data_IF_330301593862
#
_entry.id   IF_330301593862
#
_cell.length_a   1.000
_cell.length_b   1.000
_cell.length_c   1.000
_cell.angle_alpha   90.00
_cell.angle_beta   90.00
_cell.angle_gamma   90.00
#
_symmetry.space_group_name_H-M   'P 1'
#
loop_
_entity.id
_entity.type
_entity.pdbx_description
1 polymer ?
#
# COMPACT_ATOMS: atom_id res chain seq x y z
N UNK A 1 -29.19 -5.29 -37.92
CA UNK A 1 -28.35 -4.27 -38.35
C UNK A 1 -27.85 -3.87 -36.96
N UNK A 2 -26.94 -4.78 -36.86
CA UNK A 2 -25.88 -4.45 -35.77
C UNK A 2 -24.00 -3.21 -36.05
N UNK A 3 -25.05 -1.92 -35.59
CA UNK A 3 -24.20 -0.56 -35.58
C UNK A 3 -23.01 -0.84 -34.54
N UNK A 4 -22.04 -1.60 -34.68
CA UNK A 4 -20.83 -1.60 -34.27
C UNK A 4 -20.48 -0.24 -33.18
N UNK A 5 -20.81 -0.02 -31.96
CA UNK A 5 -20.40 1.52 -31.93
C UNK A 5 -18.88 1.21 -31.58
N UNK A 6 -18.63 2.81 -32.47
CA UNK A 6 -17.15 2.85 -32.42
C UNK A 6 -16.00 3.11 -30.62
N UNK A 7 -15.48 2.16 -31.12
CA UNK A 7 -14.74 2.31 -29.61
C UNK A 7 -14.02 3.02 -29.51
N UNK A 8 -14.49 4.14 -28.36
CA UNK A 8 -13.95 5.37 -28.33
C UNK A 8 -12.52 5.47 -28.38
N UNK A 9 -12.06 6.16 -29.22
CA UNK A 9 -10.75 6.60 -29.57
C UNK A 9 -10.06 7.12 -27.95
N UNK A 10 -8.92 6.71 -27.84
CA UNK A 10 -7.71 7.33 -26.95
C UNK A 10 -6.67 7.64 -27.29
N UNK A 11 -6.30 9.05 -26.53
CA UNK A 11 -5.01 9.88 -26.86
C UNK A 11 -4.47 9.99 -25.91
N UNK A 12 -3.20 9.66 -25.62
CA UNK A 12 -2.18 9.76 -25.06
C UNK A 12 -1.23 10.64 -25.20
N UNK A 13 -0.83 11.70 -24.79
CA UNK A 13 0.20 12.79 -25.27
C UNK A 13 0.35 13.78 -23.93
N UNK A 14 1.83 13.72 -23.95
CA UNK A 14 2.77 14.63 -23.07
C UNK A 14 2.29 14.10 -21.29
N UNK A 15 2.02 13.45 -20.90
CA UNK A 15 1.16 12.81 -19.64
C UNK A 15 -0.45 12.99 -19.50
N UNK A 16 -0.59 13.32 -20.43
CA UNK A 16 -2.28 13.65 -20.41
C UNK A 16 -3.18 12.13 -21.12
N UNK A 17 -3.92 11.59 -20.75
CA UNK A 17 -5.43 11.10 -21.32
C UNK A 17 -6.22 11.76 -21.68
N UNK A 18 -6.69 11.65 -23.14
CA UNK A 18 -8.24 12.13 -23.09
C UNK A 18 -9.04 10.79 -23.94
N UNK A 19 -10.39 10.62 -23.53
CA UNK A 19 -11.10 9.98 -24.21
C UNK A 19 -12.17 10.45 -24.91
N UNK A 20 -12.19 10.02 -26.60
CA UNK A 20 -13.50 10.59 -27.44
C UNK A 20 -14.59 10.48 -26.62
N UNK A 21 -15.31 11.58 -27.07
CA UNK A 21 -17.00 11.39 -26.01
C UNK A 21 -16.80 11.71 -24.90
N UNK A 22 -16.18 12.03 -24.17
CA UNK A 22 -16.19 11.62 -22.16
C UNK A 22 -15.33 13.39 -22.33
N UNK A 23 -15.95 14.05 -21.59
CA UNK A 23 -15.39 15.43 -21.49
C UNK A 23 -14.51 15.80 -20.07
N UNK A 24 -13.91 14.63 -19.49
CA UNK A 24 -12.83 14.62 -18.92
C UNK A 24 -11.58 14.01 -19.49
N UNK A 25 -10.43 15.23 -19.20
CA UNK A 25 -9.02 14.69 -19.47
C UNK A 25 -8.49 14.21 -17.73
N UNK A 26 -7.53 13.32 -17.98
CA UNK A 26 -6.81 12.94 -16.92
C UNK A 26 -5.86 13.02 -16.98
N UNK A 27 -4.87 13.59 -16.14
CA UNK A 27 -3.27 13.56 -15.79
C UNK A 27 -2.60 12.17 -15.22
N UNK A 28 -1.49 12.23 -15.49
CA UNK A 28 -0.69 10.72 -14.95
C UNK A 28 -0.22 11.16 -13.53
N UNK A 29 -0.56 10.36 -12.06
CA UNK A 29 -0.63 10.80 -11.05
C UNK A 29 0.83 10.86 -10.19
N UNK A 30 1.95 10.44 -11.17
CA UNK A 30 3.35 10.23 -10.29
C UNK A 30 3.86 11.26 -9.37
N UNK A 31 3.08 12.67 -9.27
CA UNK A 31 3.61 13.32 -7.90
C UNK A 31 2.98 12.97 -6.84
N UNK A 32 1.85 12.12 -6.92
CA UNK A 32 0.97 11.92 -5.84
C UNK A 32 1.37 10.37 -5.27
N UNK A 33 1.63 9.96 -4.31
CA UNK A 33 1.43 8.64 -3.88
C UNK A 33 -0.29 7.84 -3.31
N UNK A 34 -0.49 6.78 -3.95
CA UNK A 34 -1.34 5.88 -4.00
C UNK A 34 -1.19 4.94 -2.35
N UNK A 35 -2.11 4.94 -1.55
CA UNK A 35 -2.18 4.08 -0.43
C UNK A 35 -3.25 3.88 -0.25
N UNK A 36 -2.34 2.45 0.34
CA UNK A 36 -3.47 1.20 0.63
C UNK A 36 -3.56 1.00 2.34
N UNK A 37 -4.34 1.17 2.88
CA UNK A 37 -4.47 0.23 4.63
C UNK A 37 -5.25 -0.77 4.59
N UNK A 38 -4.33 -2.01 4.82
CA UNK A 38 -5.47 -3.53 4.86
C UNK A 38 -5.30 -3.99 6.39
N UNK A 39 -6.41 -4.63 6.41
CA UNK A 39 -6.21 -5.29 7.88
C UNK A 39 -6.79 -6.99 7.65
N UNK A 40 -6.80 -7.67 9.18
CA UNK A 40 -6.93 -9.07 8.93
C UNK A 40 -5.68 -9.72 7.87
N UNK A 41 -4.70 -9.63 7.50
CA UNK A 41 -4.32 -10.23 7.06
C UNK A 41 -3.71 -11.95 6.98
N UNK A 42 -4.08 -12.60 6.00
CA UNK A 42 -3.68 -14.37 6.33
C UNK A 42 -2.82 -14.86 5.47
N UNK A 43 -2.35 -15.71 6.24
CA UNK A 43 -1.10 -16.50 5.59
C UNK A 43 -1.52 -17.67 4.33
N UNK A 44 -1.97 -18.04 3.26
CA UNK A 44 -2.44 -18.70 2.44
C UNK A 44 -1.24 -19.51 1.92
N UNK A 45 -1.41 -20.93 2.14
CA UNK A 45 -0.53 -21.70 1.73
C UNK A 45 -0.94 -22.77 0.83
N UNK A 46 0.13 -22.89 -0.40
CA UNK A 46 -0.55 -24.28 -2.06
C UNK A 46 0.74 -24.59 -2.33
N UNK A 47 0.01 -25.18 -3.32
CA UNK A 47 1.47 -26.08 -4.27
C UNK A 47 1.14 -25.51 -5.76
N UNK A 48 1.53 -24.86 -6.50
CA UNK A 48 1.75 -24.82 -7.93
C UNK A 48 2.68 -25.78 -8.55
N UNK A 49 1.99 -26.36 -9.76
CA UNK A 49 2.86 -26.88 -10.94
C UNK A 49 3.36 -25.60 -11.78
N UNK A 50 5.19 -25.90 -12.06
CA UNK A 50 5.65 -25.04 -12.90
C UNK A 50 6.57 -25.58 -13.32
N UNK A 51 6.88 -25.46 -14.78
CA UNK A 51 7.34 -26.67 -15.62
C UNK A 51 7.92 -28.17 -14.85
N UNK A 52 6.60 -28.91 -14.90
CA UNK A 52 6.38 -30.34 -14.13
C UNK A 52 7.23 -30.42 -13.04
N UNK A 53 7.48 -29.32 -11.85
CA UNK A 53 7.84 -29.22 -10.16
C UNK A 53 6.63 -28.71 -9.49
N UNK A 54 6.40 -29.71 -8.79
CA UNK A 54 5.77 -28.96 -7.00
C UNK A 54 6.50 -27.67 -6.83
N UNK A 55 5.82 -26.43 -6.51
CA UNK A 55 6.31 -25.00 -6.24
C UNK A 55 5.53 -25.13 -4.92
N UNK A 56 6.35 -24.83 -3.89
CA UNK A 56 5.32 -24.11 -2.08
C UNK A 56 5.07 -22.92 -3.02
N UNK A 57 3.73 -22.16 -3.12
CA UNK A 57 3.05 -20.62 -3.51
C UNK A 57 2.61 -20.63 -2.11
N UNK A 58 3.78 -20.00 -1.50
CA UNK A 58 3.00 -19.03 -0.55
C UNK A 58 2.08 -17.41 -0.33
N UNK A 59 1.47 -16.83 -0.37
CA UNK A 59 1.02 -15.45 -0.12
C UNK A 59 0.08 -15.22 1.09
N UNK A 60 0.09 -14.08 1.04
CA UNK A 60 -0.74 -12.99 2.00
C UNK A 60 -2.33 -12.17 1.27
N UNK A 61 -3.22 -12.78 1.92
CA UNK A 61 -4.16 -11.89 1.50
C UNK A 61 -5.18 -11.20 2.58
N UNK A 62 -5.21 -10.22 1.81
CA UNK A 62 -6.36 -9.01 2.84
C UNK A 62 -7.52 -8.52 2.05
N UNK A 63 -8.41 -7.84 2.17
CA UNK A 63 -9.42 -6.93 2.00
C UNK A 63 -8.11 -5.53 2.63
N UNK A 64 -8.13 -4.69 1.67
CA UNK A 64 -7.64 -3.52 1.61
C UNK A 64 -8.36 -2.46 1.42
N UNK A 65 -8.27 -0.87 2.08
CA UNK A 65 -9.17 -0.28 1.69
C UNK A 65 -8.17 0.72 0.85
N UNK A 66 -8.36 2.04 0.33
CA UNK A 66 -8.07 2.80 -0.69
C UNK A 66 -7.77 3.91 0.38
N UNK A 67 -6.93 4.47 0.61
CA UNK A 67 -6.85 5.93 1.20
C UNK A 67 -6.91 6.73 0.24
N UNK A 68 -7.80 7.91 1.26
CA UNK A 68 -7.78 9.34 0.30
C UNK A 68 -8.35 9.20 -1.19
N UNK A 69 -9.67 8.38 -1.17
CA UNK A 69 -10.20 8.47 -2.71
C UNK A 69 -10.59 6.85 -3.38
N UNK A 70 -11.01 6.67 -4.21
CA UNK A 70 -11.56 4.83 -4.47
C UNK A 70 -10.58 4.95 -6.26
N UNK A 71 -10.65 3.35 -6.33
CA UNK A 71 -10.52 3.21 -7.79
C UNK A 71 -11.16 3.29 -8.65
N UNK A 72 -11.31 4.05 -9.84
CA UNK A 72 -12.33 3.77 -10.86
C UNK A 72 -11.77 3.33 -12.41
N UNK A 73 -12.59 3.42 -13.08
CA UNK A 73 -11.69 3.03 -14.64
C UNK A 73 -12.54 4.42 -15.83
N UNK A 74 -11.83 4.97 -16.46
CA UNK A 74 -11.80 5.77 -17.08
C UNK A 74 -12.99 5.47 -18.20
N UNK A 75 -13.98 6.54 -18.02
CA UNK A 75 -15.14 6.76 -19.36
C UNK A 75 -16.10 5.25 -18.94
N UNK A 76 -16.13 4.20 -17.53
CA UNK A 76 -16.74 3.11 -17.29
C UNK A 76 -17.23 3.65 -15.93
N UNK A 77 -18.33 3.32 -15.56
CA UNK A 77 -19.07 3.63 -13.83
C UNK A 77 -18.79 2.79 -13.31
N UNK A 78 -18.49 3.27 -12.28
CA UNK A 78 -18.09 2.05 -10.41
C UNK A 78 -16.91 2.97 -10.13
N UNK A 79 -17.07 2.66 -8.68
CA UNK A 79 -16.17 3.22 -7.51
C UNK A 79 -15.74 2.29 -6.36
N UNK A 80 -14.46 1.65 -6.61
CA UNK A 80 -14.31 0.88 -5.68
C UNK A 80 -13.31 1.51 -4.48
N UNK A 81 -13.45 1.81 -3.39
CA UNK A 81 -12.89 2.11 -2.35
C UNK A 81 -12.08 0.93 -1.63
N UNK A 82 -12.32 -0.06 -1.59
CA UNK A 82 -12.44 -1.73 -1.16
C UNK A 82 -11.24 -2.38 -2.37
N UNK A 83 -9.97 -3.10 -2.13
CA UNK A 83 -10.16 -4.10 -3.01
C UNK A 83 -9.50 -5.36 -2.61
N UNK A 84 -9.22 -6.58 -3.44
CA UNK A 84 -8.83 -7.29 -2.86
C UNK A 84 -6.83 -7.54 -2.92
N UNK A 85 -6.57 -7.29 -1.88
CA UNK A 85 -4.88 -7.22 -1.21
C UNK A 85 -4.48 -8.99 -1.50
N UNK A 86 -3.28 -8.96 -2.43
CA UNK A 86 -2.43 -10.11 -2.47
C UNK A 86 -1.01 -9.96 -2.54
N UNK A 87 -0.25 -10.09 -1.61
CA UNK A 87 1.50 -9.96 -1.51
C UNK A 87 1.70 -11.26 -1.80
N UNK A 88 3.12 -11.23 -2.71
CA UNK A 88 3.46 -12.68 -2.99
C UNK A 88 5.49 -11.82 -3.05
N UNK A 89 6.06 -13.10 -2.75
CA UNK A 89 7.40 -13.23 -2.78
C UNK A 89 7.72 -12.59 -4.31
N UNK A 90 8.66 -11.98 -4.47
CA UNK A 90 9.64 -11.81 -5.93
C UNK A 90 10.50 -13.37 -6.25
N UNK A 91 10.31 -13.83 -7.42
CA UNK A 91 10.56 -15.04 -7.99
C UNK A 91 12.33 -15.39 -7.87
N UNK A 92 12.86 -13.86 -7.64
CA UNK A 92 14.52 -13.77 -8.08
C UNK A 92 14.83 -12.77 -6.81
N UNK A 93 16.03 -13.41 -6.23
CA UNK A 93 16.39 -12.72 -4.91
C UNK A 93 17.49 -11.66 -5.43
N UNK A 94 17.21 -10.77 -6.30
CA UNK A 94 17.89 -9.46 -6.58
C UNK A 94 17.87 -8.35 -4.86
N UNK A 95 19.15 -7.93 -4.61
CA UNK A 95 19.12 -7.00 -3.42
C UNK A 95 18.47 -6.04 -4.15
N UNK A 96 18.74 -5.67 -5.00
CA UNK A 96 17.69 -4.50 -5.88
C UNK A 96 16.62 -4.30 -6.51
N UNK A 97 16.00 -5.60 -6.08
CA UNK A 97 14.52 -6.37 -6.31
C UNK A 97 13.14 -5.01 -6.10
N UNK A 98 13.23 -4.30 -6.91
CA UNK A 98 12.45 -3.01 -6.20
C UNK A 98 10.72 -3.69 -5.89
N UNK A 99 10.01 -3.34 -5.38
CA UNK A 99 8.50 -4.11 -4.73
C UNK A 99 8.19 -3.72 -5.97
N UNK A 100 6.82 -4.06 -6.30
CA UNK A 100 6.19 -3.89 -7.36
C UNK A 100 4.67 -4.17 -6.71
N UNK A 101 3.83 -3.37 -7.61
CA UNK A 101 1.95 -2.99 -6.97
C UNK A 101 1.61 -2.81 -8.71
N UNK A 102 0.56 -3.97 -8.57
CA UNK A 102 -0.41 -4.38 -9.63
C UNK A 102 -1.50 -3.55 -9.20
N UNK A 103 -2.31 -3.03 -10.48
CA UNK A 103 -4.10 -2.64 -9.74
C UNK A 103 -4.88 -2.91 -10.98
N UNK A 104 -5.90 -3.17 -10.27
CA UNK A 104 -6.53 -3.89 -11.90
C UNK A 104 -7.88 -4.23 -11.70
N UNK A 105 -8.76 -4.20 -12.51
CA UNK A 105 -10.10 -5.60 -12.93
C UNK A 105 -10.11 -6.74 -12.86
N UNK A 106 -10.50 -7.80 -12.58
CA UNK A 106 -10.34 -8.89 -13.25
C UNK A 106 -11.87 -8.98 -13.24
N UNK A 107 -12.50 -10.29 -14.23
CA UNK A 107 -13.26 -10.60 -14.57
C UNK A 107 -13.60 -12.17 -13.91
N UNK A 108 -14.26 -11.86 -12.40
CA UNK A 108 -14.22 -12.88 -11.58
C UNK A 108 -16.24 -13.47 -11.63
N UNK A 109 -16.40 -14.77 -11.80
CA UNK A 109 -18.18 -14.90 -12.67
C UNK A 109 -18.97 -14.10 -13.17
N UNK A 110 -18.42 -13.24 -13.94
CA UNK A 110 -18.83 -12.60 -14.97
C UNK A 110 -18.77 -10.93 -14.51
N UNK A 111 -18.53 -10.75 -13.02
CA UNK A 111 -18.57 -9.87 -12.09
C UNK A 111 -16.92 -8.80 -12.49
N UNK A 112 -16.48 -7.41 -12.44
CA UNK A 112 -15.51 -6.78 -12.65
C UNK A 112 -14.84 -6.52 -11.02
N UNK A 113 -14.05 -7.27 -10.61
CA UNK A 113 -13.67 -7.23 -8.86
C UNK A 113 -12.32 -6.86 -9.02
N UNK A 114 -12.02 -5.54 -8.10
CA UNK A 114 -10.91 -4.46 -8.02
C UNK A 114 -9.84 -5.39 -7.04
N UNK A 115 -8.56 -5.23 -7.77
CA UNK A 115 -7.96 -5.93 -6.91
C UNK A 115 -6.35 -5.20 -7.03
N UNK A 116 -5.33 -5.95 -6.04
CA UNK A 116 -4.38 -5.34 -5.96
C UNK A 116 -3.01 -6.08 -5.31
N UNK A 117 -2.17 -6.34 -6.47
CA UNK A 117 -0.99 -7.30 -5.90
C UNK A 117 0.44 -6.80 -6.46
N UNK A 118 0.70 -7.18 -4.91
CA UNK A 118 2.08 -6.71 -4.33
C UNK A 118 3.12 -7.80 -4.87
N UNK A 119 4.21 -7.46 -5.19
CA UNK A 119 4.96 -8.30 -5.79
C UNK A 119 6.65 -7.89 -4.35
N UNK A 120 7.02 -8.86 -3.29
CA UNK A 120 7.41 -7.83 -2.40
C UNK A 120 9.03 -8.82 -2.46
N UNK A 121 10.29 -8.20 -1.70
CA UNK A 121 11.29 -8.59 -1.85
C UNK A 121 11.45 -10.25 -0.54
N UNK A 122 12.00 -11.60 -0.95
CA UNK A 122 11.56 -12.25 0.18
C UNK A 122 12.01 -11.91 1.50
N UNK A 123 13.20 -11.32 1.80
CA UNK A 123 13.33 -11.06 3.34
C UNK A 123 11.79 -10.13 3.43
N UNK A 124 11.51 -9.46 2.81
CA UNK A 124 10.23 -8.80 3.41
C UNK A 124 8.74 -9.40 4.10
N UNK A 125 8.85 -9.77 2.65
CA UNK A 125 7.82 -11.25 2.85
C UNK A 125 7.94 -11.85 3.88
N UNK A 126 9.39 -13.02 4.00
CA UNK A 126 9.21 -13.53 4.83
C UNK A 126 9.05 -13.09 6.81
N UNK A 127 9.37 -11.73 6.87
CA UNK A 127 9.08 -11.01 7.68
C UNK A 127 8.03 -10.71 8.21
N UNK A 128 7.58 -10.29 7.32
CA UNK A 128 5.46 -9.78 7.29
C UNK A 128 5.08 -11.19 7.87
N UNK A 129 4.97 -12.48 7.06
CA UNK A 129 4.23 -13.68 7.53
C UNK A 129 5.08 -14.03 8.86
N UNK A 130 6.34 -14.00 9.29
CA UNK A 130 6.54 -14.31 10.83
C UNK A 130 5.94 -13.03 11.80
N UNK A 131 5.89 -12.16 11.75
CA UNK A 131 4.65 -11.07 12.60
C UNK A 131 3.28 -11.45 12.49
N UNK A 132 2.80 -11.80 11.08
CA UNK A 132 1.55 -12.49 11.14
C UNK A 132 1.19 -13.18 12.14
N UNK A 133 2.28 -14.50 11.76
CA UNK A 133 1.74 -15.74 12.37
C UNK A 133 1.86 -15.53 13.74
N UNK A 134 2.74 -14.49 14.56
CA UNK A 134 3.09 -14.12 16.11
C UNK A 134 1.97 -12.94 16.50
N UNK A 135 1.17 -13.08 15.66
CA UNK A 135 0.05 -12.05 15.73
C UNK A 135 0.62 -10.49 16.27
N UNK A 136 1.66 -10.16 15.58
CA UNK A 136 2.20 -8.49 15.73
C UNK A 136 2.48 -8.25 14.34
N UNK A 137 1.58 -8.48 13.49
CA UNK A 137 1.03 -7.48 12.35
C UNK A 137 -0.54 -8.27 11.62
N UNK A 138 -1.13 -7.26 11.91
CA UNK A 138 -2.86 -6.85 12.49
C UNK A 138 -2.89 -5.96 11.15
N UNK A 139 -2.40 -4.89 10.95
CA UNK A 139 -2.35 -3.56 10.12
C UNK A 139 -1.22 -3.93 9.29
N UNK A 140 -1.24 -3.46 7.95
CA UNK A 140 -0.41 -2.69 7.18
C UNK A 140 -0.94 -1.78 6.45
N UNK A 141 -0.10 -0.98 6.17
CA UNK A 141 0.20 -0.01 5.51
C UNK A 141 1.36 0.26 4.44
N UNK A 142 0.41 0.87 3.41
CA UNK A 142 1.54 0.53 1.74
C UNK A 142 1.44 2.26 0.99
N UNK A 143 2.30 2.66 0.70
CA UNK A 143 2.60 3.36 0.13
C UNK A 143 3.19 3.40 -1.75
N UNK A 144 2.93 3.43 -2.87
CA UNK A 144 3.31 3.24 -4.11
C UNK A 144 3.30 4.63 -4.64
N UNK A 145 4.48 4.63 -6.11
CA UNK A 145 4.26 5.47 -6.73
C UNK A 145 3.54 4.23 -8.38
N UNK A 146 2.07 5.36 -8.82
CA UNK A 146 1.77 4.10 -9.71
C UNK A 146 1.91 4.93 -11.52
N UNK A 147 1.02 4.23 -12.03
CA UNK A 147 0.54 4.97 -13.39
C UNK A 147 -0.54 5.03 -13.47
N UNK A 148 -1.37 5.17 -12.46
CA UNK A 148 -2.76 5.82 -12.24
C UNK A 148 -3.25 7.17 -13.06
N UNK A 149 -3.66 7.49 -13.44
CA UNK A 149 -4.26 8.95 -14.32
C UNK A 149 -5.69 9.25 -13.06
N UNK A 150 -5.47 10.91 -12.59
CA UNK A 150 -6.49 11.58 -11.90
C UNK A 150 -6.89 12.64 -12.95
N UNK A 151 -8.21 13.04 -12.46
CA UNK A 151 -8.90 14.09 -13.10
C UNK A 151 -8.06 15.17 -13.47
N UNK A 152 -8.20 16.14 -14.39
CA UNK A 152 -7.63 17.17 -14.81
C UNK A 152 -7.86 18.57 -13.61
N UNK A 153 -9.27 17.97 -13.08
CA UNK A 153 -10.02 19.16 -12.07
C UNK A 153 -9.46 18.71 -10.28
N UNK A 154 -8.92 17.61 -10.32
CA UNK A 154 -7.85 17.26 -9.31
C UNK A 154 -6.44 17.15 -9.15
N UNK A 155 -5.76 18.19 -10.37
CA UNK A 155 -4.56 18.32 -10.71
C UNK A 155 -3.60 18.94 -9.45
N UNK A 156 -4.46 20.39 -8.91
CA UNK A 156 -4.34 21.25 -7.84
C UNK A 156 -4.69 20.90 -6.47
N UNK A 157 -4.77 19.98 -6.53
CA UNK A 157 -5.22 19.03 -4.82
C UNK A 157 -4.40 19.13 -3.67
N UNK A 158 -4.04 19.40 -3.01
CA UNK A 158 -3.14 19.47 -1.89
C UNK A 158 -2.25 18.49 -1.61
N UNK A 159 -1.33 17.99 -1.52
CA UNK A 159 -1.13 16.71 -1.39
C UNK A 159 -1.69 16.30 0.34
N UNK A 160 -2.51 14.95 -0.11
CA UNK A 160 -2.51 14.68 1.15
C UNK A 160 -4.32 14.48 1.04
N UNK A 161 -5.03 15.56 0.38
CA UNK A 161 -6.68 15.64 0.18
C UNK A 161 -6.64 14.37 -0.74
N UNK A 162 -7.83 13.57 -0.57
CA UNK A 162 -8.35 12.89 -1.15
C UNK A 162 -8.72 12.95 -2.75
N UNK A 163 -8.44 11.96 -3.67
CA UNK A 163 -8.37 12.65 -4.96
C UNK A 163 -9.12 10.75 -5.47
N UNK A 164 -9.75 10.92 -6.72
CA UNK A 164 -9.99 9.73 -7.30
C UNK A 164 -9.10 9.16 -7.99
N UNK A 165 -8.56 7.41 -8.48
CA UNK A 165 -7.74 6.81 -8.94
C UNK A 165 -8.08 6.74 -10.20
N UNK A 166 -7.94 6.81 -11.17
CA UNK A 166 -8.39 5.97 -12.56
C UNK A 166 -7.30 5.12 -13.21
N UNK A 167 -7.67 3.79 -14.08
CA UNK A 167 -7.63 3.08 -14.75
C UNK A 167 -7.79 3.80 -15.96
N UNK A 168 -6.59 3.85 -17.27
CA UNK A 168 -7.06 3.98 -18.67
C UNK A 168 -7.69 2.65 -18.80
N UNK A 169 -8.54 3.11 -20.24
CA UNK A 169 -9.05 1.50 -21.18
C UNK A 169 -7.98 1.09 -21.78
N UNK A 170 -8.83 -0.48 -21.88
CA UNK A 170 -8.03 -1.58 -22.21
C UNK A 170 -7.30 -0.85 -23.81
N UNK A 171 -6.29 -1.91 -24.11
CA UNK A 171 -5.91 -2.03 -25.71
C UNK A 171 -7.14 -2.37 -26.55
N UNK A 172 -7.71 -3.43 -26.15
CA UNK A 172 -8.84 -3.91 -26.84
C UNK A 172 -10.59 -3.08 -26.76
N UNK A 173 -10.58 -2.28 -25.95
CA UNK A 173 -11.53 -0.75 -25.49
C UNK A 173 -12.29 -1.52 -24.51
N UNK A 174 -12.17 -3.14 -24.32
CA UNK A 174 -13.00 -3.49 -23.29
C UNK A 174 -12.70 -3.54 -21.83
N UNK A 175 -13.27 -2.44 -20.77
CA UNK A 175 -13.06 -2.51 -19.60
C UNK A 175 -11.71 -1.54 -19.49
N UNK A 176 -10.71 -1.86 -18.47
CA UNK A 176 -9.52 -1.03 -18.12
C UNK A 176 -8.06 -2.10 -18.34
N UNK A 177 -7.18 -1.31 -18.54
CA UNK A 177 -5.50 -1.65 -18.44
C UNK A 177 -5.00 -1.66 -17.19
N UNK A 178 -5.02 -2.20 -16.37
CA UNK A 178 -3.87 -2.66 -15.46
C UNK A 178 -3.05 -1.19 -15.06
N UNK A 179 -2.98 -0.94 -14.10
CA UNK A 179 -1.71 0.09 -13.77
C UNK A 179 -0.78 -0.87 -12.99
N UNK A 180 0.18 0.12 -13.01
CA UNK A 180 1.53 -1.08 -12.46
C UNK A 180 2.27 0.14 -11.34
N UNK A 181 3.32 0.27 -10.63
CA UNK A 181 3.73 0.44 -9.56
C UNK A 181 4.85 0.28 -9.12
N UNK A 182 5.31 1.14 -8.36
CA UNK A 182 6.58 0.67 -7.38
C UNK A 182 6.13 0.99 -5.92
N UNK A 183 6.10 0.30 -4.46
CA UNK A 183 5.95 0.35 -3.65
C UNK A 183 7.13 1.17 -2.89
N UNK A 184 6.80 2.19 -1.98
CA UNK A 184 7.77 2.80 -1.63
C UNK A 184 8.43 2.34 -0.82
N UNK A 185 6.80 2.33 0.13
CA UNK A 185 6.94 2.33 2.07
C UNK A 185 6.14 1.05 2.24
N UNK A 186 6.02 -0.16 3.18
CA UNK A 186 5.26 -0.95 3.44
C UNK A 186 5.56 -1.19 5.00
N UNK A 187 4.57 -0.94 5.75
CA UNK A 187 4.42 -0.84 7.06
C UNK A 187 3.89 -1.34 7.49
N UNK A 188 3.98 -2.54 8.93
CA UNK A 188 2.79 -3.00 9.42
C UNK A 188 2.97 -3.12 11.09
N UNK A 189 2.09 -2.81 11.72
CA UNK A 189 1.78 -3.17 13.51
C UNK A 189 0.56 -4.01 13.83
N UNK A 190 0.79 -4.32 14.78
CA UNK A 190 -0.50 -5.04 16.29
C UNK A 190 -1.45 -3.64 15.81
N UNK A 191 -2.48 -4.34 15.72
CA UNK A 191 -3.72 -3.84 15.60
C UNK A 191 -3.63 -2.90 16.86
N UNK A 192 -3.87 -1.34 17.05
CA UNK A 192 -4.46 -0.62 17.97
C UNK A 192 -5.41 -1.25 18.78
N UNK A 193 -5.59 -1.53 20.00
CA UNK A 193 -6.26 -2.27 21.05
C UNK A 193 -7.36 -0.97 20.58
N UNK A 194 -9.06 -1.18 20.14
CA UNK A 194 -9.70 -0.24 20.14
C UNK A 194 -10.08 0.30 21.42
N UNK A 195 -9.59 1.44 21.62
CA UNK A 195 -9.47 2.13 23.26
C UNK A 195 -11.29 2.16 23.35
N UNK A 196 -11.43 1.05 24.01
CA UNK A 196 -12.77 0.74 24.51
C UNK A 196 -13.58 2.28 24.59
N UNK A 197 -15.14 2.89 24.39
CA UNK A 197 -15.74 3.61 24.64
C UNK A 197 -15.54 3.74 26.24
N UNK A 198 -15.21 4.55 26.74
CA UNK A 198 -14.68 4.72 28.70
C UNK A 198 -16.56 5.10 27.80
N UNK A 199 -17.53 4.89 29.48
CA UNK A 199 -18.59 4.84 29.47
C UNK A 199 -18.49 5.94 30.55
N UNK A 200 -18.96 6.62 30.16
CA UNK A 200 -19.08 8.39 30.19
C UNK A 200 -20.24 8.30 31.40
N UNK A 201 -19.57 8.65 32.79
CA UNK A 201 -21.12 8.70 34.06
C UNK A 201 -20.52 7.81 35.01
N UNK A 202 -19.36 8.21 35.64
CA UNK A 202 -19.54 8.40 37.66
C UNK A 202 -17.98 9.12 37.43
N UNK A 203 -19.05 10.34 38.49
CA UNK A 203 -18.31 11.33 39.25
C UNK A 203 -17.61 10.99 40.62
N UNK A 204 -17.03 11.72 40.73
CA UNK A 204 -15.43 11.49 41.64
C UNK A 204 -15.51 10.73 43.05
N UNK A 205 -15.09 9.75 43.91
CA UNK A 205 -14.55 9.92 44.83
C UNK A 205 -12.75 9.05 44.90
N UNK A 206 -12.61 10.40 45.83
CA UNK A 206 -10.77 10.43 46.00
C UNK A 206 -10.64 9.20 46.97
N UNK A 207 -9.06 8.88 46.85
CA UNK A 207 -8.51 7.85 46.78
C UNK A 207 -8.26 7.15 47.67
N UNK A 208 -7.97 5.30 47.30
CA UNK A 208 -7.13 4.95 48.37
C UNK A 208 -5.74 4.44 47.68
N UNK A 209 -5.28 4.08 48.25
CA UNK A 209 -3.73 3.57 48.18
C UNK A 209 -3.77 2.47 47.63
N UNK A 210 -2.88 1.14 46.74
CA UNK A 210 -2.00 0.65 46.44
C UNK A 210 -2.52 -0.79 45.87
N UNK A 211 -2.46 -1.06 44.00
CA UNK A 211 -2.31 -1.96 44.16
C UNK A 211 -1.14 -2.19 42.49
N UNK A 212 -0.18 -2.73 42.64
CA UNK A 212 1.03 -2.56 41.83
C UNK A 212 0.81 -2.93 40.11
N UNK A 213 1.50 -2.62 39.24
CA UNK A 213 1.58 -3.18 38.35
C UNK A 213 1.10 -2.83 36.75
N UNK A 214 1.67 -1.48 36.37
CA UNK A 214 1.79 -1.76 34.73
C UNK A 214 3.00 -0.40 34.11
N UNK A 215 3.86 0.20 34.82
CA UNK A 215 4.09 1.45 34.21
C UNK A 215 5.67 1.05 34.32
N UNK A 216 5.84 -0.60 34.30
CA UNK A 216 7.22 -0.40 33.94
C UNK A 216 8.06 -0.97 32.83
N UNK A 217 7.04 -0.62 31.85
CA UNK A 217 7.33 -1.06 30.42
C UNK A 217 7.13 0.04 29.44
N UNK A 218 7.07 1.20 30.02
CA UNK A 218 6.91 2.41 28.84
C UNK A 218 7.91 3.36 29.22
N UNK A 219 8.95 3.02 30.22
CA UNK A 219 9.74 3.82 30.67
C UNK A 219 10.91 3.22 30.21
N UNK A 220 10.68 2.37 29.83
CA UNK A 220 12.41 1.52 29.65
C UNK A 220 12.30 1.39 28.38
N UNK A 221 11.12 1.21 27.36
CA UNK A 221 11.03 1.93 25.56
C UNK A 221 11.52 3.20 25.04
N UNK A 222 10.78 4.03 26.07
CA UNK A 222 11.29 5.49 25.98
C UNK A 222 12.57 5.74 26.07
N UNK A 223 13.02 5.03 27.24
CA UNK A 223 14.71 5.27 27.18
C UNK A 223 15.72 4.42 26.33
N UNK A 224 15.19 3.28 25.52
CA UNK A 224 16.11 2.70 24.87
C UNK A 224 16.20 3.27 23.78
N UNK A 225 14.59 3.91 23.04
CA UNK A 225 14.46 4.98 22.04
C UNK A 225 15.54 6.10 22.23
N UNK A 226 15.78 6.78 23.31
CA UNK A 226 16.23 7.72 23.84
C UNK A 226 18.12 7.41 23.63
N UNK A 227 18.32 6.07 24.07
CA UNK A 227 19.64 5.89 23.94
C UNK A 227 20.07 5.60 22.42
N UNK A 228 19.39 4.92 22.04
CA UNK A 228 19.23 4.20 19.91
C UNK A 228 19.87 5.99 19.04
N UNK A 229 18.55 7.00 19.60
CA UNK A 229 19.06 8.62 19.15
C UNK A 229 20.16 9.16 19.25
N UNK A 230 20.65 8.41 21.04
CA UNK A 230 22.02 9.11 21.06
C UNK A 230 23.65 8.57 20.55
N UNK A 231 23.03 7.13 20.74
CA UNK A 231 24.35 6.09 19.76
C UNK A 231 24.49 6.66 18.64
N UNK A 232 23.47 6.99 17.63
CA UNK A 232 22.94 6.83 16.05
C UNK A 232 23.96 8.45 15.69
N UNK A 233 23.46 9.51 16.56
CA UNK A 233 24.06 10.63 16.43
C UNK A 233 26.02 10.87 17.27
N UNK A 234 26.18 10.14 17.87
CA UNK A 234 27.76 9.77 17.70
C UNK A 234 28.55 9.41 16.53
N UNK A 235 27.84 8.02 16.03
CA UNK A 235 28.35 7.34 15.00
C UNK A 235 28.41 8.36 13.63
N UNK A 236 27.10 9.00 13.65
CA UNK A 236 27.30 9.76 12.43
C UNK A 236 28.25 11.28 12.98
N UNK A 237 28.70 11.23 14.16
CA UNK A 237 30.00 12.26 14.04
C UNK A 237 31.15 11.96 13.95
N UNK A 238 31.36 10.77 14.37
CA UNK A 238 32.45 9.91 13.92
C UNK A 238 32.86 9.49 12.75
N UNK A 239 31.87 9.72 11.73
CA UNK A 239 31.65 9.65 10.61
C UNK A 239 32.19 10.58 9.81
N UNK A 240 31.52 11.60 10.29
CA UNK A 240 31.74 12.83 9.49
C UNK A 240 33.22 13.24 10.22
N UNK A 241 33.74 12.70 11.10
CA UNK A 241 35.01 13.17 11.64
C UNK A 241 36.09 11.96 11.02
N UNK A 242 35.97 11.01 10.50
CA UNK A 242 36.77 10.60 9.81
C UNK A 242 36.88 10.49 8.33
N UNK A 243 35.92 11.39 8.01
CA UNK A 243 35.66 11.84 6.41
C UNK A 243 36.59 13.16 6.34
N UNK A 244 36.39 14.09 7.22
CA UNK A 244 36.89 15.46 7.31
C UNK A 244 38.53 15.08 7.13
N UNK A 245 39.21 13.91 7.90
CA UNK A 245 40.67 13.58 8.38
C UNK A 245 40.95 12.76 6.74
N UNK A 246 40.06 11.87 6.02
CA UNK A 246 40.58 11.19 4.58
C UNK A 246 40.76 12.75 3.75
N UNK A 247 39.53 13.47 3.96
CA UNK A 247 39.94 14.65 2.74
C UNK A 247 41.23 15.45 3.13
N UNK A 248 41.68 15.73 4.10
CA UNK A 248 42.67 16.50 4.98
C UNK A 248 43.90 15.88 4.24
N UNK A 249 44.12 14.44 3.99
CA UNK A 249 45.32 13.98 3.30
C UNK A 249 45.80 13.97 1.90
#
# INVERSE_FOLDING_TARGET
>A
MNESQPIPSVSVSDGWMTIDGLPHRYQQGAARRFRLDAAALRVIRGYASRDGRLEDVQRLEAEARIVGGALRRAGLDGAAGRLRLTLRPLATSSEAARLLLLLGYRDENGEAEPFAEGFLAPSVFEALKADILSGLAQELSLEATTSLWIREEDRDTPAGQPVDWYLGPAADGQGSAPARGFIESIEWCQAAAAEAPHPAGSEPMAPLDHAESEDHHLDDSADQLRRINWSLKQLLLVLAFMLIIIAMK
#
